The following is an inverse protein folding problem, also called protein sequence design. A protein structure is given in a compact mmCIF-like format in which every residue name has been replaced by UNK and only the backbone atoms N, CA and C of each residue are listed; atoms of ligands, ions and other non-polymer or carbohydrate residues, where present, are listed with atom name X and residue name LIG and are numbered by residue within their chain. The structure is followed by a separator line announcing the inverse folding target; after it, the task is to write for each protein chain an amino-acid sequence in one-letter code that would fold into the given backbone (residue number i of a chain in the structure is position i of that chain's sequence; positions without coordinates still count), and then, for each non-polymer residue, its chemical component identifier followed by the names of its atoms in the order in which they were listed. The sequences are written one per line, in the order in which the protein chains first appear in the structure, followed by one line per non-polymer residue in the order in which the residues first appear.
data_IF_255213683817
#
_entry.id   IF_255213683817
#
_cell.length_a   1.000
_cell.length_b   1.000
_cell.length_c   1.000
_cell.angle_alpha   90.00
_cell.angle_beta   90.00
_cell.angle_gamma   90.00
#
_symmetry.space_group_name_H-M   'P 1'
#
loop_
_entity.id
_entity.type
_entity.pdbx_description
1 polymer ?
#
# COMPACT_ATOMS: atom_id res chain seq x y z
N UNK A 1 20.13 74.39 -41.83
CA UNK A 1 19.05 73.30 -42.31
C UNK A 1 20.09 72.91 -40.95
N UNK A 2 19.54 72.56 -40.28
CA UNK A 2 20.48 71.56 -38.90
C UNK A 2 20.06 70.35 -38.94
N UNK A 3 20.78 69.33 -39.42
CA UNK A 3 20.56 67.58 -39.41
C UNK A 3 20.91 67.38 -37.69
N UNK A 4 19.70 66.40 -37.29
CA UNK A 4 19.52 66.28 -35.95
C UNK A 4 19.96 64.69 -36.41
N UNK A 5 21.28 63.82 -35.60
CA UNK A 5 21.27 62.43 -35.96
C UNK A 5 20.61 61.84 -34.69
N UNK A 6 20.00 60.84 -35.02
CA UNK A 6 18.75 59.84 -33.60
C UNK A 6 19.89 58.87 -33.83
N UNK A 7 20.47 58.58 -32.90
CA UNK A 7 21.40 57.05 -32.42
C UNK A 7 20.66 56.41 -31.62
N UNK A 8 20.66 55.21 -32.58
CA UNK A 8 19.34 53.85 -31.84
C UNK A 8 20.44 53.28 -31.14
N UNK A 9 20.25 53.33 -29.64
CA UNK A 9 20.34 52.36 -28.43
C UNK A 9 19.91 50.67 -28.72
N UNK A 10 21.16 49.67 -29.53
CA UNK A 10 20.74 48.57 -29.05
C UNK A 10 21.12 47.66 -28.20
N UNK A 11 19.81 47.67 -27.39
CA UNK A 11 20.07 46.78 -25.76
C UNK A 11 20.03 45.25 -26.42
N UNK A 12 21.32 44.10 -25.66
CA UNK A 12 21.44 43.14 -25.79
C UNK A 12 20.53 42.51 -24.73
N UNK A 13 19.79 42.06 -24.81
CA UNK A 13 19.02 41.49 -23.81
C UNK A 13 19.97 39.85 -23.71
N UNK A 14 20.65 39.67 -22.94
CA UNK A 14 21.29 38.19 -22.05
C UNK A 14 20.26 37.42 -21.42
N UNK A 15 19.81 36.52 -22.29
CA UNK A 15 18.30 35.64 -22.14
C UNK A 15 19.76 34.60 -21.43
N UNK A 16 19.84 34.55 -19.97
CA UNK A 16 20.38 33.67 -19.14
C UNK A 16 18.99 32.31 -19.32
N UNK A 17 20.01 31.40 -20.06
CA UNK A 17 19.40 29.89 -20.16
C UNK A 17 19.37 29.58 -18.76
N UNK A 18 18.45 29.34 -18.27
CA UNK A 18 18.64 28.26 -16.79
C UNK A 18 19.44 27.11 -17.41
N UNK A 19 20.33 26.67 -16.66
CA UNK A 19 20.44 25.38 -17.03
C UNK A 19 19.53 25.01 -16.34
N UNK A 20 18.81 23.69 -16.90
CA UNK A 20 17.95 21.99 -15.76
C UNK A 20 18.94 21.47 -15.99
N UNK A 21 19.82 21.34 -14.38
CA UNK A 21 20.31 20.60 -13.74
C UNK A 21 19.77 19.05 -13.66
N UNK A 22 19.52 18.54 -14.58
CA UNK A 22 18.98 16.73 -14.87
C UNK A 22 19.36 16.43 -13.24
N UNK A 23 17.98 16.43 -12.43
CA UNK A 23 18.04 15.70 -11.01
C UNK A 23 19.19 14.31 -11.09
N UNK A 24 20.10 14.18 -10.42
CA UNK A 24 20.63 12.89 -10.12
C UNK A 24 19.69 12.03 -10.17
N UNK A 25 19.45 10.63 -10.43
CA UNK A 25 19.04 9.48 -10.13
C UNK A 25 19.20 9.50 -8.51
N UNK A 26 18.16 8.90 -7.60
CA UNK A 26 17.78 8.72 -6.69
C UNK A 26 18.74 7.54 -6.43
N UNK A 27 20.19 7.85 -5.11
CA UNK A 27 21.16 6.80 -5.06
C UNK A 27 19.91 5.25 -4.90
N UNK A 28 20.95 4.30 -4.95
CA UNK A 28 20.21 2.98 -4.33
C UNK A 28 20.69 2.60 -2.95
N UNK A 29 19.50 2.52 -1.75
CA UNK A 29 19.70 2.66 -0.40
C UNK A 29 20.71 0.51 0.09
N UNK A 30 22.07 1.05 0.19
CA UNK A 30 22.44 -0.82 0.79
C UNK A 30 21.25 -1.28 2.17
N UNK A 31 20.89 -2.41 2.15
CA UNK A 31 20.20 -3.23 3.34
C UNK A 31 20.55 -4.51 2.82
N UNK A 32 20.14 -5.56 3.96
CA UNK A 32 20.20 -6.45 4.58
C UNK A 32 18.85 -6.89 4.88
N UNK A 33 19.09 -8.09 4.29
CA UNK A 33 17.59 -9.09 4.61
C UNK A 33 18.06 -9.90 5.77
N UNK A 34 16.95 -10.05 6.99
CA UNK A 34 17.56 -10.93 7.73
C UNK A 34 16.91 -12.19 7.59
N UNK A 35 18.10 -13.64 7.07
CA UNK A 35 17.35 -14.76 7.05
C UNK A 35 16.77 -15.56 8.03
N UNK A 36 15.37 -16.02 7.38
CA UNK A 36 14.86 -16.91 8.32
C UNK A 36 14.12 -16.20 10.11
N UNK A 37 13.81 -15.42 9.55
CA UNK A 37 13.65 -14.34 10.48
C UNK A 37 12.49 -14.76 11.23
N UNK A 38 11.33 -15.00 10.54
CA UNK A 38 10.16 -15.65 11.03
C UNK A 38 10.15 -17.31 11.08
N UNK A 39 10.10 -18.01 12.21
CA UNK A 39 9.88 -19.05 12.62
C UNK A 39 8.96 -19.84 12.75
N UNK A 40 8.49 -21.01 11.54
CA UNK A 40 7.15 -21.43 12.10
C UNK A 40 7.20 -22.35 12.38
N UNK A 41 5.72 -23.31 13.19
CA UNK A 41 6.05 -24.77 13.26
C UNK A 41 6.31 -25.79 11.99
N UNK A 42 6.60 -26.68 12.27
CA UNK A 42 7.37 -27.65 11.56
C UNK A 42 5.90 -28.13 10.19
N UNK A 43 4.28 -27.60 11.20
CA UNK A 43 3.22 -28.08 10.38
C UNK A 43 2.55 -26.85 9.65
N UNK A 44 3.21 -25.56 9.59
CA UNK A 44 2.51 -24.58 9.17
C UNK A 44 3.17 -23.60 8.50
N UNK A 45 2.86 -23.14 7.11
CA UNK A 45 3.07 -22.91 6.02
C UNK A 45 2.58 -21.52 5.60
N UNK A 46 3.56 -20.38 5.20
CA UNK A 46 2.90 -19.40 3.90
C UNK A 46 2.17 -19.58 2.88
N UNK A 47 1.08 -19.18 2.68
CA UNK A 47 0.54 -18.96 0.95
C UNK A 47 0.87 -17.82 0.93
N UNK A 48 0.50 -16.63 0.07
CA UNK A 48 0.86 -15.71 -0.29
C UNK A 48 0.29 -14.88 0.80
N UNK A 49 1.75 -13.70 1.35
CA UNK A 49 1.65 -13.09 2.07
C UNK A 49 1.25 -11.77 1.83
N UNK A 50 0.02 -11.15 1.88
CA UNK A 50 -0.68 -10.34 1.59
C UNK A 50 -0.55 -9.05 2.81
N UNK A 51 0.01 -9.57 4.31
CA UNK A 51 -0.02 -8.20 5.32
C UNK A 51 0.89 -8.43 6.02
N UNK A 52 1.44 -7.35 6.63
CA UNK A 52 2.53 -7.65 7.63
C UNK A 52 2.47 -6.18 8.64
N UNK A 53 2.03 -6.63 9.65
CA UNK A 53 1.99 -5.09 11.13
C UNK A 53 3.71 -5.67 12.00
N UNK A 54 3.62 -4.41 12.73
CA UNK A 54 4.59 -4.68 13.57
C UNK A 54 4.17 -3.51 14.56
N UNK A 55 3.64 -4.00 16.03
CA UNK A 55 2.85 -3.45 17.17
C UNK A 55 4.09 -2.58 17.55
N UNK A 56 3.61 -1.71 18.89
CA UNK A 56 4.72 -1.29 20.19
C UNK A 56 5.76 -2.11 21.01
N UNK A 57 5.57 -3.42 20.88
CA UNK A 57 6.68 -4.47 21.61
C UNK A 57 7.26 -5.35 20.76
N UNK A 58 6.95 -4.82 18.95
CA UNK A 58 8.12 -5.53 18.06
C UNK A 58 7.23 -7.03 17.72
N UNK A 59 5.90 -7.17 18.42
CA UNK A 59 5.56 -8.33 17.65
C UNK A 59 5.24 -8.49 16.20
N UNK A 60 5.19 -9.39 15.25
CA UNK A 60 4.85 -8.97 13.84
C UNK A 60 4.36 -10.18 13.36
N UNK A 61 2.68 -9.13 12.92
CA UNK A 61 1.54 -9.92 12.67
C UNK A 61 1.89 -10.31 11.35
N UNK A 62 1.46 -11.26 10.60
CA UNK A 62 1.99 -11.34 9.38
C UNK A 62 0.30 -12.33 8.52
N UNK A 63 -0.57 -11.82 7.92
CA UNK A 63 -1.81 -12.19 6.95
C UNK A 63 -1.31 -12.58 5.80
N UNK A 64 -1.61 -13.99 6.26
CA UNK A 64 -1.30 -15.33 4.93
C UNK A 64 -2.70 -15.83 3.83
N UNK A 65 -3.30 -15.92 3.11
CA UNK A 65 -4.05 -16.58 2.36
C UNK A 65 -3.92 -18.07 2.59
N UNK A 66 -2.95 -18.50 3.65
CA UNK A 66 -2.87 -19.85 4.04
C UNK A 66 -2.42 -20.71 3.00
N UNK A 67 -2.44 -22.03 3.14
CA UNK A 67 -2.22 -23.20 2.66
C UNK A 67 -3.50 -23.80 1.70
N UNK A 68 -3.51 -22.85 1.18
CA UNK A 68 -5.15 -23.71 -0.40
C UNK A 68 -4.57 -23.50 -1.22
N UNK A 69 -4.63 -24.97 -1.99
CA UNK A 69 -4.26 -24.84 -3.48
C UNK A 69 -5.43 -25.07 -4.18
N UNK A 70 -6.79 -24.10 -3.59
CA UNK A 70 -7.76 -23.64 -4.55
C UNK A 70 -8.17 -22.28 -4.70
N UNK A 71 -9.27 -21.36 -5.31
CA UNK A 71 -8.68 -20.38 -5.42
C UNK A 71 -9.52 -19.81 -3.72
N UNK A 72 -8.69 -18.76 -3.64
CA UNK A 72 -8.96 -18.41 -2.62
C UNK A 72 -10.66 -17.52 -1.71
N UNK A 73 -11.68 -16.85 -3.06
CA UNK A 73 -12.69 -16.46 -2.49
C UNK A 73 -13.43 -17.85 -2.44
N UNK A 74 -14.21 -17.32 -1.19
CA UNK A 74 -14.67 -18.74 -0.71
C UNK A 74 -14.39 -19.68 0.59
N UNK A 75 -12.69 -19.72 0.31
CA UNK A 75 -12.46 -20.79 1.05
C UNK A 75 -11.89 -20.03 2.54
N UNK A 76 -12.07 -20.51 3.34
CA UNK A 76 -11.46 -19.85 5.07
C UNK A 76 -10.05 -19.88 5.42
N UNK A 77 -9.38 -19.63 4.32
CA UNK A 77 -7.50 -19.92 3.94
C UNK A 77 -6.91 -18.69 4.42
N UNK A 78 -7.82 -17.71 4.92
CA UNK A 78 -7.14 -16.56 5.59
C UNK A 78 -6.32 -16.89 7.09
N UNK A 79 -5.15 -17.04 7.46
CA UNK A 79 -4.11 -16.88 8.74
C UNK A 79 -4.02 -15.86 8.91
N UNK A 80 -4.28 -14.73 10.28
CA UNK A 80 -3.55 -14.14 11.20
C UNK A 80 -2.83 -14.80 12.19
N UNK A 81 -1.42 -14.70 11.86
CA UNK A 81 -0.39 -14.77 12.61
C UNK A 81 0.60 -14.18 13.30
N UNK A 82 0.73 -14.59 14.37
CA UNK A 82 1.64 -13.30 15.56
C UNK A 82 2.83 -14.19 15.52
N UNK A 83 4.12 -13.42 15.54
CA UNK A 83 5.42 -13.64 15.87
C UNK A 83 5.70 -12.48 17.12
N UNK A 84 6.59 -13.22 17.62
CA UNK A 84 7.44 -12.64 18.93
C UNK A 84 8.65 -11.23 18.15
N UNK A 85 8.91 -10.34 18.51
CA UNK A 85 9.64 -9.36 18.46
C UNK A 85 11.61 -10.32 18.05
N UNK A 86 11.52 -11.47 18.58
CA UNK A 86 12.94 -12.42 18.20
C UNK A 86 12.12 -13.59 17.04
N UNK A 87 11.39 -13.79 16.31
CA UNK A 87 10.84 -13.79 15.46
C UNK A 87 10.30 -15.05 15.17
N UNK A 88 10.09 -15.70 17.19
CA UNK A 88 9.64 -16.93 17.07
C UNK A 88 7.65 -16.56 17.02
N UNK A 89 7.14 -18.17 16.63
CA UNK A 89 5.64 -18.05 16.89
C UNK A 89 5.36 -18.04 17.61
N UNK A 90 4.00 -17.44 18.10
CA UNK A 90 3.44 -17.39 19.28
C UNK A 90 1.77 -17.97 19.21
N UNK A 91 1.15 -17.52 18.08
CA UNK A 91 0.05 -17.83 18.21
C UNK A 91 -0.77 -17.47 16.49
N UNK A 92 -2.03 -17.77 16.12
CA UNK A 92 -2.75 -17.93 15.42
C UNK A 92 -4.19 -17.29 15.98
N UNK A 93 -4.43 -16.02 15.19
CA UNK A 93 -5.48 -15.07 15.68
C UNK A 93 -7.13 -15.01 14.79
N UNK A 94 -8.17 -15.54 15.08
CA UNK A 94 -9.30 -15.62 15.14
C UNK A 94 -9.18 -16.85 13.56
N UNK A 95 -8.58 -18.07 14.12
CA UNK A 95 -8.99 -19.19 13.33
C UNK A 95 -9.90 -19.64 12.86
N UNK A 96 -11.13 -19.73 11.65
CA UNK A 96 -11.39 -20.50 11.27
C UNK A 96 -12.83 -19.14 11.29
N UNK A 97 -12.07 -18.09 11.67
CA UNK A 97 -13.09 -16.93 11.52
C UNK A 97 -14.40 -16.51 10.26
N UNK A 98 -15.81 -16.55 10.92
CA UNK A 98 -16.33 -16.62 9.31
C UNK A 98 -15.95 -15.11 8.74
N UNK A 99 -15.44 -14.43 8.91
CA UNK A 99 -14.72 -13.21 8.20
C UNK A 99 -13.84 -13.48 7.37
N UNK A 100 -13.46 -14.39 7.50
CA UNK A 100 -12.40 -14.84 6.37
C UNK A 100 -12.93 -15.31 5.08
N UNK A 101 -12.18 -14.83 4.18
CA UNK A 101 -12.58 -15.47 2.71
C UNK A 101 -11.41 -14.56 1.66
N UNK A 102 -10.68 -13.46 1.46
CA UNK A 102 -9.39 -13.28 0.90
C UNK A 102 -8.93 -11.77 1.32
N UNK A 103 -7.83 -12.39 2.53
CA UNK A 103 -6.92 -11.62 3.42
C UNK A 103 -6.35 -11.02 2.35
N UNK A 104 -6.43 -9.12 2.89
CA UNK A 104 -6.15 -8.18 1.90
C UNK A 104 -4.96 -7.45 2.55
N UNK A 105 -5.12 -6.95 3.96
CA UNK A 105 -4.35 -6.25 4.77
C UNK A 105 -4.32 -6.29 5.74
N UNK A 106 -3.67 -5.96 6.81
CA UNK A 106 -3.26 -6.37 8.56
C UNK A 106 -2.70 -4.67 8.46
N UNK A 107 -3.29 -4.05 9.94
CA UNK A 107 -2.55 -3.31 10.78
C UNK A 107 -2.77 -3.30 12.14
N UNK A 108 -1.68 -2.23 12.72
CA UNK A 108 -1.94 -2.12 14.01
C UNK A 108 -2.05 -0.79 14.14
N UNK A 109 -2.92 -0.64 15.19
CA UNK A 109 -3.27 0.94 15.78
C UNK A 109 -2.31 1.16 17.24
N UNK A 110 -2.35 2.36 17.60
CA UNK A 110 -1.33 2.98 18.36
C UNK A 110 -2.02 1.96 20.03
N UNK A 111 -2.97 1.69 20.00
CA UNK A 111 -3.37 0.95 21.20
C UNK A 111 -3.22 -0.71 21.14
N UNK A 112 -2.12 -0.99 20.37
CA UNK A 112 -2.12 -2.36 19.59
C UNK A 112 -2.83 -2.92 19.21
N UNK A 113 -4.57 -2.56 18.92
CA UNK A 113 -5.44 -3.60 18.28
C UNK A 113 -5.21 -3.54 17.32
N UNK A 114 -5.11 -5.40 16.43
CA UNK A 114 -5.16 -5.84 14.88
C UNK A 114 -5.65 -5.12 14.10
N UNK A 115 -6.33 -5.19 12.77
CA UNK A 115 -7.08 -4.77 12.31
C UNK A 115 -6.65 -5.60 10.96
N UNK A 116 -7.93 -6.14 10.23
CA UNK A 116 -7.77 -6.76 8.97
C UNK A 116 -8.55 -6.12 8.20
N UNK A 117 -8.49 -6.02 7.01
CA UNK A 117 -9.14 -5.49 5.81
C UNK A 117 -9.30 -7.21 5.39
N UNK A 118 -10.69 -7.69 5.23
CA UNK A 118 -10.54 -8.96 4.22
C UNK A 118 -11.71 -8.55 2.75
N UNK A 119 -10.79 -8.37 1.63
CA UNK A 119 -11.33 -8.30 0.79
C UNK A 119 -12.67 -8.71 0.22
N UNK A 120 -12.44 -10.34 0.16
CA UNK A 120 -13.14 -11.14 -0.33
C UNK A 120 -14.81 -11.36 0.46
N UNK A 121 -14.67 -10.81 1.90
CA UNK A 121 -15.80 -10.93 2.94
C UNK A 121 -16.34 -9.16 2.93
N UNK A 122 -15.42 -8.36 1.95
CA UNK A 122 -16.28 -6.93 2.19
C UNK A 122 -16.53 -6.43 3.87
N UNK A 123 -15.45 -6.91 4.31
CA UNK A 123 -15.09 -6.67 5.42
C UNK A 123 -13.88 -5.77 6.47
N UNK A 124 -14.05 -4.99 7.14
CA UNK A 124 -12.78 -4.86 8.24
C UNK A 124 -12.91 -5.36 9.18
N UNK A 125 -11.86 -6.16 10.34
CA UNK A 125 -12.25 -6.98 11.71
C UNK A 125 -11.42 -6.03 12.74
N UNK A 126 -11.42 -5.18 13.38
CA UNK A 126 -10.81 -5.36 14.66
C UNK A 126 -10.82 -5.86 15.74
N UNK A 127 -9.40 -6.52 16.26
CA UNK A 127 -9.28 -7.70 17.44
C UNK A 127 -7.91 -6.19 18.55
N UNK A 128 -8.50 -6.90 19.15
CA UNK A 128 -7.99 -6.21 20.93
C UNK A 128 -6.56 -7.12 20.35
N UNK A 129 -5.56 -6.59 21.88
CA UNK A 129 -4.73 -7.92 21.93
C UNK A 129 -4.63 -8.82 22.24
N UNK A 130 -5.41 -9.61 22.47
CA UNK A 130 -6.05 -10.76 23.03
C UNK A 130 -6.49 -11.35 22.25
N UNK A 131 -6.78 -11.04 21.01
CA UNK A 131 -7.28 -11.55 20.13
C UNK A 131 -8.69 -11.40 19.70
N UNK A 132 -9.78 -11.02 20.80
CA UNK A 132 -10.96 -11.47 20.29
C UNK A 132 -11.48 -9.85 19.60
N UNK A 133 -12.35 -10.00 18.70
CA UNK A 133 -13.06 -9.18 17.82
C UNK A 133 -13.88 -8.00 18.60
N UNK A 134 -13.57 -6.78 18.60
CA UNK A 134 -13.95 -5.88 19.37
C UNK A 134 -14.69 -5.12 18.10
N UNK A 135 -14.78 -4.93 16.97
CA UNK A 135 -15.84 -4.29 15.94
C UNK A 135 -14.93 -4.84 14.65
N UNK A 136 -16.63 -4.90 13.94
CA UNK A 136 -16.37 -4.43 12.34
C UNK A 136 -16.71 -3.72 11.78
N UNK A 137 -16.80 -3.64 10.55
CA UNK A 137 -16.85 -2.00 9.22
C UNK A 137 -17.04 -3.08 8.30
N UNK A 138 -18.25 -2.73 7.69
CA UNK A 138 -18.99 -3.70 6.36
C UNK A 138 -19.59 -4.95 6.98
N UNK A 139 -20.22 -5.55 5.94
CA UNK A 139 -20.74 -7.13 6.11
C UNK A 139 -20.38 -8.17 5.00
N UNK A 140 -20.10 -8.69 5.32
CA UNK A 140 -20.21 -10.11 4.40
C UNK A 140 -21.57 -10.51 3.55
N UNK A 141 -21.40 -10.27 2.61
CA UNK A 141 -22.33 -10.38 1.14
C UNK A 141 -23.57 -11.80 1.06
N UNK A 142 -23.93 -11.98 1.32
CA UNK A 142 -25.01 -13.67 1.31
C UNK A 142 -25.55 -13.01 -0.13
N UNK A 143 -26.10 -14.79 -0.62
CA UNK A 143 -26.66 -15.20 -1.85
C UNK A 143 -27.81 -13.63 -2.09
N UNK A 144 -28.54 -14.51 -0.90
CA UNK A 144 -29.70 -13.27 -0.81
C UNK A 144 -29.98 -12.12 -1.03
N UNK A 145 -28.20 -11.07 -0.86
CA UNK A 145 -28.34 -10.01 -0.71
C UNK A 145 -28.65 -9.28 -1.60
N UNK A 146 -27.02 -10.01 -3.01
CA UNK A 146 -27.03 -9.11 -4.47
C UNK A 146 -27.48 -9.95 -5.41
N UNK A 147 -28.39 -10.80 -5.12
CA UNK A 147 -28.70 -12.15 -6.25
C UNK A 147 -27.51 -13.39 -6.38
N UNK A 148 -27.64 -14.08 -7.24
CA UNK A 148 -27.10 -15.42 -7.28
C UNK A 148 -25.41 -15.76 -7.35
N UNK A 149 -24.88 -14.55 -7.29
CA UNK A 149 -23.53 -14.44 -7.63
C UNK A 149 -23.02 -13.03 -6.92
N UNK A 150 -22.99 -13.29 -5.54
CA UNK A 150 -22.58 -11.75 -4.63
C UNK A 150 -20.72 -11.63 -4.63
N UNK A 151 -19.98 -12.64 -5.52
CA UNK A 151 -18.61 -12.44 -5.67
C UNK A 151 -18.50 -11.58 -6.91
N UNK A 152 -19.82 -11.67 -7.89
CA UNK A 152 -19.45 -11.16 -9.12
C UNK A 152 -20.37 -9.17 -8.74
N UNK A 153 -19.19 -8.74 -9.64
CA UNK A 153 -19.88 -6.90 -9.44
C UNK A 153 -19.92 -6.69 -10.70
N UNK A 154 -21.43 -5.96 -10.90
CA UNK A 154 -21.99 -5.52 -12.01
C UNK A 154 -20.49 -4.64 -12.78
N UNK A 155 -21.15 -4.86 -14.03
CA UNK A 155 -20.10 -3.76 -15.45
C UNK A 155 -21.29 -2.87 -16.06
N UNK A 156 -21.18 -1.37 -15.66
CA UNK A 156 -20.42 -0.63 -15.02
C UNK A 156 -20.90 -1.03 -13.27
N UNK A 157 -20.25 -0.23 -12.62
CA UNK A 157 -20.10 -0.49 -11.04
C UNK A 157 -21.77 0.08 -10.85
N UNK A 158 -22.75 -0.31 -9.65
CA UNK A 158 -23.63 0.07 -9.00
C UNK A 158 -22.96 1.44 -8.16
N UNK A 159 -23.67 2.63 -7.82
CA UNK A 159 -23.22 3.31 -6.81
C UNK A 159 -22.76 2.86 -5.49
N UNK A 160 -21.98 3.34 -4.93
CA UNK A 160 -21.52 3.17 -3.54
C UNK A 160 -22.60 3.22 -2.38
N UNK A 161 -22.82 2.42 -1.84
CA UNK A 161 -24.18 2.37 0.09
C UNK A 161 -22.91 2.75 0.90
N UNK A 162 -23.49 3.72 1.99
CA UNK A 162 -22.48 4.36 2.80
C UNK A 162 -22.92 2.99 3.84
N UNK A 163 -21.72 2.68 4.76
CA UNK A 163 -21.28 1.65 5.60
C UNK A 163 -21.08 0.09 4.92
N UNK A 164 -21.24 0.43 3.41
CA UNK A 164 -21.45 -0.87 2.70
C UNK A 164 -20.00 -0.63 1.65
N UNK A 165 -19.00 -1.75 1.44
CA UNK A 165 -18.03 -1.94 0.76
C UNK A 165 -17.89 -3.32 -0.48
N UNK A 166 -17.08 -2.84 -1.29
CA UNK A 166 -17.03 -3.80 -2.46
C UNK A 166 -15.23 -4.01 -3.02
N UNK A 167 -14.52 -4.79 -1.85
CA UNK A 167 -13.27 -5.39 -2.43
C UNK A 167 -12.78 -4.04 -1.50
N UNK A 168 -12.46 -3.77 -0.34
CA UNK A 168 -11.70 -3.16 0.76
C UNK A 168 -10.16 -3.59 0.40
N UNK A 169 -9.61 -2.92 0.97
CA UNK A 169 -8.32 -2.86 0.68
C UNK A 169 -6.76 -2.84 2.09
N UNK A 170 -7.51 -1.12 2.63
CA UNK A 170 -6.37 -1.17 3.89
C UNK A 170 -7.50 -0.16 4.71
N UNK A 171 -6.53 0.09 6.01
CA UNK A 171 -7.33 1.31 6.34
C UNK A 171 -6.47 1.58 7.09
N UNK A 172 -6.05 2.93 7.62
CA UNK A 172 -5.96 4.02 9.23
C UNK A 172 -6.26 4.91 9.82
N UNK A 173 -5.50 5.64 10.59
CA UNK A 173 -6.27 6.31 11.67
C UNK A 173 -5.96 7.89 11.49
N UNK A 174 -6.73 8.65 12.19
CA UNK A 174 -5.89 10.10 12.40
C UNK A 174 -5.47 9.96 14.00
N UNK A 175 -5.23 11.39 14.47
CA UNK A 175 -4.96 11.56 16.29
C UNK A 175 -6.16 11.45 17.27
N UNK A 176 -7.46 11.83 16.57
CA UNK A 176 -8.84 11.67 17.13
C UNK A 176 -8.94 10.38 17.17
N UNK A 177 -8.95 9.09 16.22
CA UNK A 177 -9.30 8.08 16.63
C UNK A 177 -10.24 7.48 15.06
N UNK A 178 -10.90 8.77 14.09
CA UNK A 178 -11.53 8.41 13.23
C UNK A 178 -10.57 7.28 12.01
N UNK A 179 -11.35 6.34 11.64
CA UNK A 179 -11.02 5.40 10.73
C UNK A 179 -11.38 5.51 9.17
N UNK A 180 -10.37 5.38 8.26
CA UNK A 180 -10.72 5.93 6.90
C UNK A 180 -10.01 4.54 6.11
N UNK A 181 -10.74 4.35 5.75
CA UNK A 181 -10.78 2.71 5.25
C UNK A 181 -10.76 3.06 3.57
N UNK A 182 -9.76 2.24 2.81
CA UNK A 182 -9.98 2.34 1.46
C UNK A 182 -10.80 0.87 0.95
N UNK A 183 -12.10 1.60 -0.22
CA UNK A 183 -12.95 0.81 -0.42
C UNK A 183 -12.70 0.73 -2.24
N UNK A 184 -11.27 0.02 -2.48
CA UNK A 184 -10.45 0.10 -3.40
C UNK A 184 -10.63 -0.42 -4.86
N UNK A 185 -10.72 -1.82 -4.58
CA UNK A 185 -10.95 -2.48 -6.24
C UNK A 185 -12.50 -1.87 -7.15
N UNK A 186 -13.79 -1.88 -6.15
CA UNK A 186 -14.88 -1.55 -7.13
C UNK A 186 -15.42 0.12 -6.55
N UNK A 187 -15.48 0.62 -5.49
CA UNK A 187 -16.10 1.84 -5.13
C UNK A 187 -14.75 2.68 -5.15
N UNK A 188 -13.64 2.93 -5.33
CA UNK A 188 -12.78 3.80 -5.75
C UNK A 188 -13.25 4.90 -4.89
N UNK A 189 -13.43 4.73 -3.35
CA UNK A 189 -13.42 5.59 -2.33
C UNK A 189 -12.58 5.01 -0.79
N UNK A 190 -12.63 6.34 0.01
CA UNK A 190 -12.51 6.25 1.25
C UNK A 190 -13.66 6.52 1.72
N UNK A 191 -13.65 5.86 2.88
CA UNK A 191 -14.57 5.92 3.52
C UNK A 191 -14.40 6.40 5.03
N UNK A 192 -15.10 7.08 5.78
CA UNK A 192 -14.68 7.88 7.06
C UNK A 192 -15.48 7.55 8.13
N UNK A 193 -15.18 6.22 9.59
CA UNK A 193 -15.94 6.33 10.43
C UNK A 193 -15.28 7.13 11.55
N UNK A 194 -16.54 7.57 12.91
CA UNK A 194 -15.64 8.40 13.78
C UNK A 194 -15.26 6.91 14.33
N UNK A 195 -14.52 7.31 15.85
CA UNK A 195 -13.91 6.44 16.78
C UNK A 195 -15.12 5.09 17.68
N UNK A 196 -16.21 5.74 17.50
CA UNK A 196 -17.03 5.03 17.51
C UNK A 196 -17.52 3.94 16.79
N UNK A 197 -17.35 4.16 15.51
CA UNK A 197 -17.35 3.08 14.09
C UNK A 197 -18.70 3.69 13.79
N UNK A 198 -18.97 4.90 13.90
CA UNK A 198 -20.28 5.39 12.74
C UNK A 198 -20.10 5.97 11.76
N UNK A 199 -20.69 5.41 10.64
CA UNK A 199 -20.39 5.75 9.56
C UNK A 199 -20.18 7.53 9.67
N UNK A 200 -18.86 8.77 9.15
CA UNK A 200 -19.31 9.98 8.78
C UNK A 200 -18.81 10.62 7.58
N UNK A 201 -18.89 9.59 6.87
CA UNK A 201 -18.50 10.20 5.36
C UNK A 201 -18.00 9.29 4.14
N UNK A 202 -18.04 9.71 2.91
CA UNK A 202 -16.85 9.21 2.49
C UNK A 202 -16.29 10.38 0.87
N UNK A 203 -15.11 9.68 0.21
CA UNK A 203 -14.83 10.84 -0.64
C UNK A 203 -14.13 9.69 -1.89
N UNK A 204 -13.73 10.37 -3.25
CA UNK A 204 -13.17 9.49 -4.33
C UNK A 204 -14.16 9.07 -4.89
N UNK A 205 -14.03 8.96 -6.27
CA UNK A 205 -15.34 8.37 -7.30
C UNK A 205 -13.99 7.22 -8.03
N UNK A 206 -14.93 6.33 -9.14
CA UNK A 206 -13.82 6.27 -9.94
C UNK A 206 -13.30 7.22 -11.48
N UNK A 207 -11.93 7.34 -11.88
CA UNK A 207 -11.35 8.10 -12.67
C UNK A 207 -9.86 8.46 -12.59
N UNK A 208 -9.28 9.71 -13.37
CA UNK A 208 -8.34 9.90 -13.35
C UNK A 208 -7.72 11.29 -13.13
N UNK A 209 -8.96 11.80 -12.48
CA UNK A 209 -8.39 13.60 -12.43
C UNK A 209 -8.16 13.74 -10.73
N UNK A 210 -8.04 14.56 -10.09
CA UNK A 210 -7.26 15.02 -9.19
C UNK A 210 -8.66 14.45 -7.91
N UNK A 211 -8.93 13.95 -6.87
CA UNK A 211 -9.51 13.35 -6.48
C UNK A 211 -10.52 12.25 -6.67
N UNK A 212 -10.20 11.83 -8.06
CA UNK A 212 -11.04 10.55 -8.54
C UNK A 212 -9.79 9.40 -8.23
N UNK A 213 -9.86 8.37 -8.50
CA UNK A 213 -8.99 7.02 -7.95
C UNK A 213 -9.56 5.57 -9.29
N UNK A 214 -8.25 5.41 -9.37
CA UNK A 214 -8.33 3.96 -10.20
C UNK A 214 -7.74 2.61 -9.36
N UNK A 215 -8.13 1.96 -8.18
CA UNK A 215 -8.04 1.13 -7.99
C UNK A 215 -6.67 1.90 -6.01
N UNK A 216 -7.55 2.11 -5.50
CA UNK A 216 -6.74 2.60 -4.16
C UNK A 216 -6.34 1.05 -3.68
N UNK A 217 -5.33 0.88 -3.04
CA UNK A 217 -4.65 0.20 -2.70
C UNK A 217 -3.79 -0.09 -1.52
N UNK A 218 -3.88 1.48 -0.77
CA UNK A 218 -3.04 1.23 0.35
C UNK A 218 -2.85 2.69 0.91
N UNK A 219 -3.41 2.64 2.32
CA UNK A 219 -3.62 3.84 3.02
C UNK A 219 -3.05 4.19 3.95
N UNK A 220 -2.30 5.45 4.52
CA UNK A 220 -1.54 5.65 5.81
C UNK A 220 -1.95 7.16 6.26
N UNK A 221 -1.76 7.40 7.38
CA UNK A 221 -1.75 8.80 8.08
C UNK A 221 -0.23 9.16 8.93
N UNK A 222 0.21 10.87 8.43
CA UNK A 222 0.99 10.82 9.21
C UNK A 222 0.55 11.88 10.75
N UNK A 223 1.73 12.08 10.89
CA UNK A 223 0.94 12.56 12.79
C UNK A 223 0.55 13.89 12.25
N UNK A 224 0.65 14.46 11.18
CA UNK A 224 -0.35 15.92 11.11
C UNK A 224 -1.61 15.23 10.53
N UNK A 225 -1.97 14.20 10.79
CA UNK A 225 -3.71 13.85 10.15
C UNK A 225 -3.78 14.00 8.56
N UNK A 226 -2.40 13.94 8.04
CA UNK A 226 -2.75 13.90 6.76
C UNK A 226 -2.82 12.39 5.87
N UNK A 227 -3.59 11.98 4.75
CA UNK A 227 -3.92 10.66 4.35
C UNK A 227 -3.43 10.76 2.85
N UNK A 228 -2.64 9.93 3.14
CA UNK A 228 -1.69 9.03 1.74
C UNK A 228 -2.36 8.05 1.30
N UNK A 229 -2.97 8.12 0.03
CA UNK A 229 -3.74 7.18 -0.53
C UNK A 229 -2.47 6.73 -1.94
N UNK A 230 -2.46 5.25 -1.97
CA UNK A 230 -1.93 4.93 -2.73
C UNK A 230 -3.22 4.67 -4.43
N UNK A 231 -3.33 5.69 -4.96
CA UNK A 231 -3.68 5.48 -6.61
C UNK A 231 -3.45 5.08 -7.35
N UNK A 232 -2.93 3.14 -7.47
CA UNK A 232 -2.39 2.69 -7.77
C UNK A 232 -2.45 2.64 -9.28
N UNK A 233 -3.66 2.36 -10.05
CA UNK A 233 -4.08 2.57 -11.38
C UNK A 233 -3.54 3.58 -12.05
N UNK A 234 -3.52 4.74 -11.61
CA UNK A 234 -3.29 5.81 -11.73
C UNK A 234 -1.79 6.27 -11.80
N UNK A 235 -0.98 5.51 -10.68
CA UNK A 235 0.63 5.55 -10.44
C UNK A 235 0.79 7.09 -9.84
N UNK A 236 0.27 6.82 -9.19
CA UNK A 236 0.66 8.54 -7.93
C UNK A 236 -0.17 8.05 -7.11
N UNK A 237 0.59 8.99 -5.58
CA UNK A 237 -0.19 8.42 -4.06
C UNK A 237 -1.02 10.50 -4.55
N UNK A 238 -2.48 10.12 -3.68
CA UNK A 238 -2.83 11.55 -3.64
C UNK A 238 -2.98 12.10 -1.63
N UNK A 239 -2.88 13.27 -1.25
CA UNK A 239 -2.92 13.28 -0.16
C UNK A 239 -4.14 15.02 0.59
N UNK A 240 -4.33 13.88 1.37
CA UNK A 240 -5.73 14.51 2.13
C UNK A 240 -5.95 15.32 3.67
N UNK A 241 -6.41 16.11 3.46
CA UNK A 241 -6.78 16.23 5.07
C UNK A 241 -8.14 15.27 5.71
N UNK A 242 -8.23 15.84 7.09
CA UNK A 242 -9.42 14.82 7.51
C UNK A 242 -10.42 14.74 6.93
N UNK A 243 -10.76 15.87 6.50
CA UNK A 243 -12.27 16.24 5.21
C UNK A 243 -12.44 15.44 4.55
N UNK A 244 -11.25 14.92 3.71
CA UNK A 244 -11.02 14.67 2.23
C UNK A 244 -11.15 15.56 0.93
N UNK A 245 -10.32 17.22 1.84
CA UNK A 245 -9.73 17.79 0.89
C UNK A 245 -8.32 17.51 0.35
N UNK A 246 -8.35 17.54 -0.88
CA UNK A 246 -6.99 17.20 -1.70
C UNK A 246 -5.88 18.42 -1.29
N UNK A 247 -4.98 17.72 -0.71
CA UNK A 247 -3.80 18.66 -0.50
C UNK A 247 -2.49 18.27 -1.50
N UNK A 248 -2.26 17.40 -2.12
CA UNK A 248 -1.21 17.29 -3.19
C UNK A 248 -1.28 15.89 -3.74
N UNK A 249 -0.57 16.01 -4.77
CA UNK A 249 -0.43 14.18 -5.62
C UNK A 249 1.45 14.14 -5.72
N UNK A 250 1.39 12.99 -5.07
CA UNK A 250 2.95 12.51 -4.79
C UNK A 250 3.02 11.51 -6.00
N UNK A 251 4.10 11.62 -7.21
CA UNK A 251 4.53 10.67 -8.20
C UNK A 251 5.91 10.03 -8.12
N UNK A 252 6.44 8.88 -8.27
CA UNK A 252 7.70 8.46 -8.16
C UNK A 252 8.01 8.10 -9.80
N UNK A 253 8.98 9.07 -10.32
CA UNK A 253 9.51 9.21 -11.12
C UNK A 253 11.36 9.12 -11.20
N UNK A 254 11.03 7.49 -11.07
CA UNK A 254 12.13 6.66 -11.22
C UNK A 254 12.51 5.60 -11.68
N UNK A 255 12.61 5.28 -13.48
CA UNK A 255 12.57 4.66 -14.61
C UNK A 255 13.42 3.19 -14.15
N UNK A 256 12.50 1.81 -14.52
CA UNK A 256 12.93 0.88 -14.48
C UNK A 256 14.10 0.87 -15.18
N UNK A 257 14.99 -0.08 -14.98
CA UNK A 257 16.33 -0.77 -15.56
C UNK A 257 15.44 -1.10 -17.43
N UNK A 258 16.47 -1.31 -17.97
CA UNK A 258 15.98 -1.85 -19.00
C UNK A 258 15.64 -3.34 -19.68
N UNK A 259 16.01 -4.20 -18.82
CA UNK A 259 16.49 -5.42 -18.67
C UNK A 259 15.73 -5.90 -17.88
N UNK A 260 14.94 -5.32 -16.96
CA UNK A 260 14.41 -5.25 -15.74
C UNK A 260 13.23 -6.36 -15.54
N UNK A 261 13.20 -7.56 -15.21
CA UNK A 261 12.15 -8.88 -15.31
C UNK A 261 10.60 -8.00 -14.90
N UNK A 262 10.20 -8.70 -15.30
CA UNK A 262 8.11 -8.52 -15.16
C UNK A 262 7.94 -9.58 -14.28
N UNK A 263 8.08 -10.25 -12.93
CA UNK A 263 7.95 -10.74 -11.78
C UNK A 263 6.33 -10.90 -11.60
N UNK A 264 5.31 -11.13 -13.21
CA UNK A 264 4.04 -11.41 -12.37
C UNK A 264 4.06 -13.12 -12.45
N UNK A 265 4.23 -13.42 -11.34
CA UNK A 265 3.67 -15.35 -11.01
C UNK A 265 4.36 -16.14 -11.75
N UNK A 266 4.48 -17.11 -12.64
CA UNK A 266 5.18 -18.37 -12.97
C UNK A 266 4.34 -17.58 -14.80
N UNK A 267 4.08 -16.47 -15.18
CA UNK A 267 3.75 -16.33 -16.23
C UNK A 267 4.96 -15.82 -17.52
N UNK A 268 5.47 -16.50 -18.18
CA UNK A 268 6.92 -16.38 -18.86
C UNK A 268 6.25 -14.58 -19.04
N UNK A 269 7.32 -14.08 -19.54
CA UNK A 269 7.44 -12.85 -19.90
C UNK A 269 6.62 -12.64 -20.71
N UNK A 270 5.53 -12.02 -21.72
CA UNK A 270 5.30 -11.98 -23.14
C UNK A 270 6.07 -10.99 -23.52
N UNK A 271 6.61 -11.39 -24.34
CA UNK A 271 7.76 -10.65 -25.44
C UNK A 271 6.74 -9.45 -26.19
N UNK A 272 7.27 -8.24 -25.69
CA UNK A 272 6.08 -7.11 -26.32
C UNK A 272 5.36 -6.48 -25.09
N UNK A 273 4.92 -7.15 -24.05
CA UNK A 273 4.25 -6.82 -22.74
C UNK A 273 5.29 -5.63 -22.55
N UNK A 274 4.71 -4.76 -22.55
CA UNK A 274 5.28 -3.16 -21.87
C UNK A 274 4.10 -3.23 -20.63
N UNK A 275 5.15 -2.60 -19.85
CA UNK A 275 4.46 -2.25 -18.38
C UNK A 275 3.45 -1.10 -18.90
N UNK A 276 3.42 -0.80 -19.86
CA UNK A 276 2.35 0.52 -19.96
C UNK A 276 0.93 0.28 -20.71
N UNK A 277 0.47 -1.11 -20.22
CA UNK A 277 -0.77 -1.64 -20.64
C UNK A 277 -1.64 -1.32 -19.44
N UNK A 278 -1.12 -1.77 -18.49
CA UNK A 278 -1.59 -1.75 -16.96
C UNK A 278 -1.07 -0.59 -16.14
N UNK A 279 -1.66 0.22 -15.78
CA UNK A 279 -0.91 1.55 -14.88
C UNK A 279 -0.70 0.94 -13.38
N UNK A 280 -0.57 -0.20 -13.45
CA UNK A 280 -0.68 -0.77 -11.94
C UNK A 280 0.63 -1.67 -11.96
N UNK A 281 1.51 -1.68 -13.01
CA UNK A 281 2.42 -2.48 -13.22
C UNK A 281 3.60 -1.27 -14.11
N UNK A 282 3.37 -0.15 -13.57
CA UNK A 282 4.44 1.36 -13.61
C UNK A 282 5.43 1.04 -13.00
N UNK A 283 7.04 1.31 -13.23
CA UNK A 283 7.69 1.49 -12.84
C UNK A 283 6.92 3.21 -11.10
N UNK A 284 7.05 3.18 -10.46
CA UNK A 284 6.82 3.77 -9.08
C UNK A 284 5.07 3.93 -8.91
N UNK A 285 3.99 2.95 -9.08
CA UNK A 285 2.56 2.61 -9.21
C UNK A 285 2.81 2.16 -7.73
N UNK A 286 2.36 2.73 -6.79
CA UNK A 286 2.16 2.24 -5.18
C UNK A 286 1.15 1.38 -5.19
N UNK A 287 2.21 0.02 -4.74
CA UNK A 287 0.90 -0.95 -4.31
C UNK A 287 0.88 -0.87 -2.46
N UNK A 288 2.19 -0.68 -1.83
CA UNK A 288 2.06 -0.41 -0.28
C UNK A 288 2.70 0.83 0.22
N UNK A 289 1.88 1.36 1.00
CA UNK A 289 2.55 2.06 2.20
C UNK A 289 2.73 2.14 3.27
N UNK A 290 4.02 2.81 3.73
CA UNK A 290 4.03 2.66 5.57
C UNK A 290 4.86 4.19 6.06
N UNK A 291 4.40 4.58 6.79
CA UNK A 291 5.21 6.30 7.42
C UNK A 291 5.56 5.60 8.50
N UNK A 292 6.89 6.30 8.57
CA UNK A 292 7.75 5.72 10.01
C UNK A 292 7.26 6.40 11.06
N UNK A 293 7.50 6.20 12.25
CA UNK A 293 7.32 6.80 13.17
C UNK A 293 8.19 7.81 13.70
N UNK A 294 8.20 8.24 15.16
CA UNK A 294 9.65 9.12 15.35
C UNK A 294 9.64 10.72 14.76
N UNK A 295 10.24 11.86 15.18
CA UNK A 295 10.12 13.42 15.01
C UNK A 295 10.32 13.57 13.39
N UNK A 296 11.25 12.92 12.58
CA UNK A 296 11.16 13.16 11.16
C UNK A 296 10.33 11.78 10.56
N UNK A 297 9.14 11.67 9.73
CA UNK A 297 8.70 10.80 9.28
C UNK A 297 9.08 10.44 7.83
N UNK A 298 8.90 9.48 7.12
CA UNK A 298 9.69 8.96 6.08
C UNK A 298 8.22 7.94 5.14
N UNK A 299 8.15 8.23 3.89
CA UNK A 299 7.05 7.21 3.21
C UNK A 299 7.84 6.19 2.74
N UNK A 300 7.32 5.51 3.30
CA UNK A 300 8.19 4.30 2.32
C UNK A 300 6.73 3.41 1.02
N UNK A 301 7.32 2.95 -0.34
CA UNK A 301 6.43 3.48 -0.97
C UNK A 301 7.26 1.93 -1.89
N UNK A 302 5.94 0.84 -2.13
CA UNK A 302 6.56 -0.35 -3.12
C UNK A 302 5.55 -0.45 -4.11
N UNK A 303 6.22 -1.07 -5.37
CA UNK A 303 5.85 -1.16 -6.41
C UNK A 303 5.95 -2.65 -6.71
N UNK A 304 5.15 -3.15 -7.82
CA UNK A 304 5.24 -4.37 -7.95
C UNK A 304 6.19 -4.48 -9.28
N UNK A 305 6.50 -3.74 -10.10
CA UNK A 305 7.72 -3.52 -10.79
C UNK A 305 8.15 -2.59 -11.11
N UNK A 306 9.29 -1.82 -11.20
CA UNK A 306 10.44 -3.37 -11.28
C UNK A 306 10.87 -3.72 -9.82
N UNK A 307 9.92 -3.77 -8.60
CA UNK A 307 9.81 -4.97 -7.40
C UNK A 307 10.96 -4.18 -7.11
N UNK A 308 10.65 -2.57 -6.51
CA UNK A 308 11.31 -1.80 -5.73
C UNK A 308 10.35 -1.31 -4.54
N UNK A 309 11.32 -0.76 -3.63
CA UNK A 309 10.05 -0.30 -2.26
C UNK A 309 11.49 1.19 -2.39
N UNK A 310 10.79 2.53 -2.45
CA UNK A 310 11.12 3.71 -2.28
C UNK A 310 11.18 4.77 -0.98
N UNK A 311 12.16 5.02 -0.68
CA UNK A 311 11.86 6.02 0.76
C UNK A 311 12.08 7.50 0.08
N UNK A 312 10.99 8.23 0.94
CA UNK A 312 10.64 9.55 0.31
C UNK A 312 10.09 10.67 1.73
N UNK A 313 10.54 11.43 1.48
CA UNK A 313 9.93 12.43 2.25
C UNK A 313 8.45 12.84 1.83
N UNK A 314 8.04 13.29 3.09
CA UNK A 314 6.44 13.57 2.68
C UNK A 314 5.53 14.58 2.09
N UNK A 315 6.90 15.34 1.58
CA UNK A 315 6.28 16.51 0.42
C UNK A 315 6.51 15.82 -1.21
N UNK A 316 6.93 14.11 -0.75
CA UNK A 316 7.29 12.99 -2.34
C UNK A 316 8.76 13.32 -2.44
N UNK A 317 10.01 13.85 -2.09
CA UNK A 317 11.05 13.66 -2.83
C UNK A 317 11.48 12.67 -2.51
N UNK A 318 11.52 11.48 -3.73
CA UNK A 318 12.79 11.00 -3.49
C UNK A 318 13.74 10.55 -3.11
N UNK A 319 14.07 10.26 -2.14
CA UNK A 319 15.61 10.03 -1.23
C UNK A 319 16.65 8.66 -2.06
N UNK A 320 16.01 7.98 -1.91
CA UNK A 320 16.71 6.43 -2.69
C UNK A 320 15.64 5.01 -2.97
N UNK A 321 16.09 4.36 -2.95
CA UNK A 321 15.50 3.32 -3.66
C UNK A 321 16.26 1.84 -2.96
N UNK A 322 15.76 0.87 -2.92
CA UNK A 322 15.92 -0.51 -2.71
C UNK A 322 15.46 -1.51 -3.15
N UNK A 323 16.20 -2.25 -4.11
CA UNK A 323 15.48 -4.12 -4.34
C UNK A 323 15.29 -4.03 -5.31
N UNK A 324 14.70 -5.33 -5.90
CA UNK A 324 14.85 -5.47 -7.51
C UNK A 324 13.33 -6.95 -7.54
N UNK A 325 12.96 -7.44 -8.67
CA UNK A 325 12.38 -8.60 -8.44
C UNK A 325 13.17 -9.86 -8.71
N UNK A 326 12.59 -10.35 -7.81
CA UNK A 326 12.95 -12.38 -7.84
C UNK A 326 13.03 -12.86 -6.57
N UNK A 327 13.39 -14.13 -6.54
CA UNK A 327 13.01 -15.25 -5.63
C UNK A 327 14.05 -15.29 -4.66
N UNK A 328 15.17 -14.50 -4.39
CA UNK A 328 16.66 -14.60 -3.50
C UNK A 328 15.91 -13.77 -3.06
N UNK A 329 16.96 -13.70 -1.00
CA UNK A 329 16.85 -12.75 -0.54
C UNK A 329 17.26 -11.35 -1.08
N UNK A 330 16.86 -9.91 -0.28
CA UNK A 330 17.09 -8.65 -0.60
C UNK A 330 16.02 -8.36 -2.34
N UNK A 331 15.47 -9.95 -2.89
CA UNK A 331 14.92 -9.85 -4.21
C UNK A 331 13.23 -10.09 -3.89
N UNK A 332 12.58 -9.12 -4.98
CA UNK A 332 11.01 -9.33 -4.08
C UNK A 332 9.91 -10.31 -5.09
N UNK A 333 9.24 -10.78 -4.89
CA UNK A 333 8.30 -11.43 -5.63
C UNK A 333 6.56 -11.06 -5.39
N UNK A 334 6.57 -9.54 -5.74
CA UNK A 334 5.63 -9.03 -5.69
C UNK A 334 5.04 -8.25 -4.06
N UNK A 335 5.42 -7.22 -4.01
CA UNK A 335 5.08 -6.53 -2.62
C UNK A 335 3.84 -6.31 -2.37
N UNK A 336 3.28 -6.70 -1.70
CA UNK A 336 1.76 -6.29 -1.26
C UNK A 336 1.56 -5.61 -0.02
N UNK A 337 2.39 -5.16 0.98
CA UNK A 337 1.74 -4.49 2.47
C UNK A 337 3.39 -4.12 3.11
N UNK A 338 3.78 -3.20 3.47
CA UNK A 338 5.19 -2.97 3.89
C UNK A 338 4.39 -2.48 5.54
N UNK A 339 5.80 -2.62 6.41
CA UNK A 339 5.43 -1.63 8.00
C UNK A 339 6.84 -1.45 7.91
N UNK A 340 6.86 -0.33 8.37
CA UNK A 340 8.55 0.36 8.84
C UNK A 340 8.29 1.01 10.31
N UNK A 341 8.17 -0.04 11.24
CA UNK A 341 8.57 0.29 12.61
C UNK A 341 9.57 1.19 13.36
N UNK A 342 10.54 1.30 12.37
CA UNK A 342 11.74 2.41 12.33
C UNK A 342 12.09 2.74 11.16
N UNK A 343 12.95 3.85 11.30
CA UNK A 343 13.58 4.66 9.89
C UNK A 343 14.05 3.72 9.27
N UNK A 344 15.01 2.76 9.46
CA UNK A 344 16.05 1.76 8.53
C UNK A 344 15.44 0.16 9.09
N UNK A 345 14.60 0.10 9.28
CA UNK A 345 13.70 -1.51 9.38
C UNK A 345 12.24 -1.59 8.60
N UNK A 346 12.59 -2.22 7.70
CA UNK A 346 11.34 -2.45 7.41
C UNK A 346 10.76 -4.19 6.91
N UNK A 347 9.51 -4.27 7.08
CA UNK A 347 9.04 -5.48 7.06
C UNK A 347 8.26 -5.64 5.43
N UNK A 348 8.71 -6.79 5.17
CA UNK A 348 7.84 -6.57 3.43
C UNK A 348 6.96 -8.33 3.38
N UNK A 349 5.60 -7.93 2.90
CA UNK A 349 4.86 -9.10 2.57
C UNK A 349 5.24 -9.21 1.38
N UNK A 350 4.42 -10.44 0.94
CA UNK A 350 5.44 -11.07 -0.62
C UNK A 350 4.23 -12.29 -0.86
N UNK A 351 3.44 -11.34 -2.21
CA UNK A 351 2.39 -12.88 -2.78
C UNK A 351 3.07 -13.85 -3.30
N UNK A 352 3.84 -13.85 -4.06
CA UNK A 352 4.69 -14.70 -5.14
C UNK A 352 5.73 -15.31 -4.67
N UNK A 353 6.41 -15.08 -3.80
CA UNK A 353 7.33 -16.34 -3.04
C UNK A 353 7.20 -16.75 -1.64
N UNK A 354 5.57 -16.76 -1.09
CA UNK A 354 5.15 -16.94 -0.14
C UNK A 354 5.72 -16.74 1.30
N UNK A 355 6.34 -15.49 1.32
CA UNK A 355 7.38 -14.68 2.70
C UNK A 355 7.29 -13.68 3.17
N UNK A 356 7.69 -13.26 4.26
CA UNK A 356 7.90 -12.02 4.53
C UNK A 356 9.91 -11.74 4.60
N UNK A 357 9.80 -10.05 4.38
CA UNK A 357 11.40 -10.40 5.38
C UNK A 357 11.54 -9.96 5.61
N UNK A 358 12.36 -8.89 6.71
CA UNK A 358 12.65 -8.36 7.59
C UNK A 358 13.90 -7.83 6.71
N UNK A 359 13.67 -6.56 6.56
CA UNK A 359 15.20 -5.51 6.17
C UNK A 359 15.73 -4.78 6.88
N UNK A 360 17.40 -4.60 6.73
CA UNK A 360 17.74 -3.44 8.00
C UNK A 360 18.70 -2.38 6.78
N UNK A 361 18.31 -1.64 6.66
CA UNK A 361 18.64 -0.31 5.66
C UNK A 361 19.78 0.28 6.39
N UNK A 362 21.13 0.90 5.15
CA UNK A 362 22.08 1.19 5.89
C UNK A 362 22.39 2.46 4.76
N UNK A 363 21.41 3.69 5.07
CA UNK A 363 21.75 4.70 4.53
C UNK A 363 22.86 5.74 4.82
N UNK A 364 23.26 6.16 3.55
CA UNK A 364 24.80 6.72 3.61
C UNK A 364 24.80 8.13 3.98
#
# INVERSE_FOLDING_TARGET
MKAVWLALGMTFLLSRTAECTAQSSPPEIPFDSVPDFLQLPADLYFGEVSGIAVNSKGHVFVLSRGNTTGPAYGAAAAQLLEFGSDGKFLREIGHNLYAWSYAHAVRVDRDDNIWVADKGSDVVVRFNPQGRVTMVFGRKPEASDESAHPLEHPSPPKPPVDGMFRQVTDMTWDSAGNVYISDGYINSRVAKFDREGNWAGSWGEPGSAPGQFSTLHSIVTDKQDRIYVADRGNARIQVFDTSGKLLSILRIDVPAPRDAPVAIGNRPAEAGATAAGNGTLRPGSPWALCITPGPTQYLYVADAFPGRIYKLTLDGRVLGWLGSSGKVLKKFGWIHELACPAENEVFVAELLNWRAQKLILHPR
#
